data_IF_210129896934
#
_entry.id   IF_210129896934
#
_cell.length_a   1.000
_cell.length_b   1.000
_cell.length_c   1.000
_cell.angle_alpha   90.00
_cell.angle_beta   90.00
_cell.angle_gamma   90.00
#
_symmetry.space_group_name_H-M   'P 1'
#
loop_
_entity.id
_entity.type
_entity.pdbx_description
1 polymer ?
#
# COMPACT_ATOMS: atom_id res chain seq x y z
N UNK A 1 -2.59 -21.36 4.89
CA UNK A 1 -4.58 -22.00 4.65
C UNK A 1 -5.09 -21.70 5.80
N UNK A 2 -4.84 -21.63 7.06
CA UNK A 2 -5.40 -20.82 8.40
C UNK A 2 -6.04 -19.00 7.88
N UNK A 3 -5.02 -18.28 7.23
CA UNK A 3 -5.37 -16.88 7.40
C UNK A 3 -6.66 -16.59 6.39
N UNK A 4 -6.92 -17.57 5.73
CA UNK A 4 -8.24 -17.36 4.55
C UNK A 4 -9.18 -17.73 5.21
N UNK A 5 -9.38 -18.37 6.37
CA UNK A 5 -10.84 -18.50 7.41
C UNK A 5 -11.39 -16.70 8.06
N UNK A 6 -9.81 -16.28 8.24
CA UNK A 6 -10.42 -15.08 8.71
C UNK A 6 -10.46 -13.63 7.59
N UNK A 7 -9.28 -13.91 6.53
CA UNK A 7 -9.38 -13.09 5.42
C UNK A 7 -9.70 -14.13 4.07
N UNK A 8 -11.00 -13.87 3.50
CA UNK A 8 -11.10 -14.64 2.26
C UNK A 8 -10.61 -13.60 1.42
N UNK A 9 -10.71 -14.78 0.05
CA UNK A 9 -10.08 -13.86 -1.24
C UNK A 9 -10.57 -12.69 -1.68
N UNK A 10 -11.85 -13.26 -1.23
CA UNK A 10 -13.26 -11.67 -2.06
C UNK A 10 -12.68 -10.62 -1.03
N UNK A 11 -12.62 -10.67 0.64
CA UNK A 11 -12.09 -9.45 1.68
C UNK A 11 -11.32 -8.62 0.57
N UNK A 12 -10.55 -9.78 0.71
CA UNK A 12 -8.75 -9.28 0.39
C UNK A 12 -8.42 -8.48 -1.17
N UNK A 13 -9.49 -8.76 -1.76
CA UNK A 13 -9.70 -8.02 -2.83
C UNK A 13 -10.00 -6.61 -3.24
N UNK A 14 -11.64 -6.95 -2.40
CA UNK A 14 -12.39 -5.75 -1.47
C UNK A 14 -11.19 -4.77 -1.43
N UNK A 15 -10.45 -4.61 0.08
CA UNK A 15 -9.35 -4.09 0.20
C UNK A 15 -8.10 -3.57 -0.92
N UNK A 16 -8.04 -4.58 -2.25
CA UNK A 16 -7.17 -4.33 -2.82
C UNK A 16 -7.66 -3.15 -3.54
N UNK A 17 -8.78 -3.25 -3.74
CA UNK A 17 -9.33 -2.07 -4.51
C UNK A 17 -9.49 -1.08 -4.79
N UNK A 18 -10.56 -0.81 -3.27
CA UNK A 18 -10.39 0.43 -2.18
C UNK A 18 -8.89 1.15 -1.81
N UNK A 19 -8.02 0.49 -1.53
CA UNK A 19 -6.68 0.78 -1.58
C UNK A 19 -6.20 1.70 -2.71
N UNK A 20 -6.54 1.05 -4.33
CA UNK A 20 -6.10 1.56 -5.11
C UNK A 20 -6.94 2.73 -5.51
N UNK A 21 -8.08 2.68 -5.78
CA UNK A 21 -9.10 3.66 -5.61
C UNK A 21 -8.52 4.53 -4.54
N UNK A 22 -8.71 4.85 -3.41
CA UNK A 22 -7.84 5.98 -2.43
C UNK A 22 -6.70 6.27 -3.25
N UNK A 23 -5.60 5.63 -2.99
CA UNK A 23 -4.30 5.75 -3.78
C UNK A 23 -4.31 6.61 -4.99
N UNK A 24 -5.17 6.29 -5.87
CA UNK A 24 -5.08 6.82 -7.37
C UNK A 24 -6.07 8.52 -7.12
N UNK A 25 -7.30 8.49 -6.33
CA UNK A 25 -7.63 9.54 -5.46
C UNK A 25 -6.51 10.64 -4.91
N UNK A 26 -5.70 10.19 -4.42
CA UNK A 26 -4.59 11.06 -3.60
C UNK A 26 -3.55 11.19 -4.76
N UNK A 27 -3.22 10.57 -5.52
CA UNK A 27 -2.00 11.31 -6.48
C UNK A 27 -2.65 11.48 -7.62
N UNK A 28 -3.94 11.51 -7.99
CA UNK A 28 -4.80 12.68 -8.81
C UNK A 28 -5.08 14.22 -8.26
N UNK A 29 -4.93 14.23 -7.08
CA UNK A 29 -5.19 15.41 -6.42
C UNK A 29 -4.18 16.10 -5.98
N UNK A 30 -3.16 15.39 -5.55
CA UNK A 30 -1.48 15.98 -5.43
C UNK A 30 -0.54 16.94 -6.82
N UNK A 31 -0.57 15.88 -7.67
CA UNK A 31 -0.37 16.27 -9.28
C UNK A 31 -1.45 17.50 -9.61
N UNK A 32 -0.81 18.64 -8.90
CA UNK A 32 -0.77 19.48 -9.64
C UNK A 32 -0.13 19.54 -11.22
N UNK A 33 -0.64 20.07 -11.94
CA UNK A 33 -0.01 19.89 -13.41
C UNK A 33 1.06 20.51 -13.20
N UNK A 34 2.70 20.35 -13.60
CA UNK A 34 3.91 21.53 -13.51
C UNK A 34 3.24 22.65 -14.29
N UNK A 35 3.37 23.69 -13.74
CA UNK A 35 3.19 24.99 -14.23
C UNK A 35 4.56 25.10 -15.40
N UNK A 36 5.83 24.23 -15.66
CA UNK A 36 7.03 24.44 -16.25
C UNK A 36 7.48 22.82 -16.69
N UNK A 37 7.18 22.75 -18.18
CA UNK A 37 7.11 21.94 -19.07
C UNK A 37 8.51 21.13 -19.23
N UNK A 38 9.36 20.90 -18.62
CA UNK A 38 10.85 20.37 -18.93
C UNK A 38 11.06 19.32 -17.72
N UNK A 39 10.35 19.13 -16.83
CA UNK A 39 10.54 18.20 -15.52
C UNK A 39 10.26 16.57 -15.88
N UNK A 40 11.13 15.95 -16.89
CA UNK A 40 10.80 14.57 -16.83
C UNK A 40 10.76 14.12 -15.94
N UNK A 41 9.46 12.99 -14.97
CA UNK A 41 9.46 12.58 -14.17
C UNK A 41 9.48 11.61 -14.02
N UNK A 42 10.30 11.57 -12.89
CA UNK A 42 10.98 10.21 -12.40
C UNK A 42 9.45 8.83 -12.24
N UNK A 43 9.58 7.41 -12.51
CA UNK A 43 8.42 6.60 -12.48
C UNK A 43 8.05 6.41 -11.47
N UNK A 44 8.73 6.96 -10.30
CA UNK A 44 8.67 6.46 -9.14
C UNK A 44 7.39 7.74 -8.20
N UNK A 45 6.83 8.28 -9.10
CA UNK A 45 5.45 9.25 -8.74
C UNK A 45 4.36 8.90 -8.99
N UNK A 46 4.21 7.42 -9.07
CA UNK A 46 2.95 6.67 -9.53
C UNK A 46 2.92 5.86 -8.75
N UNK A 47 1.68 6.08 -8.15
CA UNK A 47 1.17 4.39 -7.21
C UNK A 47 0.97 3.22 -8.27
N UNK A 48 1.96 2.27 -7.83
CA UNK A 48 1.36 0.49 -8.62
C UNK A 48 0.50 -0.05 -7.88
N UNK A 49 -0.61 -0.52 -8.08
CA UNK A 49 -2.09 -0.98 -8.03
C UNK A 49 -1.75 -2.13 -6.98
N UNK A 50 -1.51 -2.39 -5.82
CA UNK A 50 -1.81 -3.36 -5.12
C UNK A 50 -2.66 -4.43 -5.40
N UNK A 51 -2.26 -5.84 -5.48
CA UNK A 51 -2.87 -6.97 -5.23
C UNK A 51 -3.51 -7.75 -3.98
N UNK A 52 -4.14 -8.65 -4.20
CA UNK A 52 -4.14 -9.66 -2.88
C UNK A 52 -3.01 -10.37 -1.88
N UNK A 53 -1.92 -10.65 -3.25
CA UNK A 53 -0.44 -11.20 -2.50
C UNK A 53 0.19 -10.47 -2.19
N UNK A 54 0.35 -9.40 -2.23
CA UNK A 54 0.79 -8.22 -1.62
C UNK A 54 -0.05 -7.65 -0.02
N UNK A 55 -1.18 -7.57 -0.67
CA UNK A 55 -2.08 -7.75 0.66
C UNK A 55 -1.67 -8.93 1.78
N UNK A 56 -1.52 -10.36 1.20
CA UNK A 56 -1.35 -11.54 2.53
C UNK A 56 0.21 -11.20 2.67
N UNK A 57 1.06 -10.97 2.15
CA UNK A 57 2.47 -10.12 2.43
C UNK A 57 2.09 -9.21 3.65
N UNK A 58 1.51 -8.31 3.04
CA UNK A 58 1.77 -7.02 4.70
C UNK A 58 1.17 -7.31 5.44
N UNK A 59 -0.08 -8.66 5.95
CA UNK A 59 -0.75 -8.89 6.95
C UNK A 59 0.23 -9.69 7.57
N UNK A 60 0.86 -10.64 6.62
CA UNK A 60 2.18 -11.71 7.40
C UNK A 60 3.21 -10.84 8.17
N UNK A 61 3.84 -9.24 7.64
CA UNK A 61 4.40 -8.52 8.12
C UNK A 61 3.96 -8.05 9.26
N UNK A 62 2.43 -7.37 9.47
CA UNK A 62 1.97 -7.12 10.92
C UNK A 62 2.04 -8.28 11.96
N UNK A 63 1.69 -9.35 11.47
CA UNK A 63 1.95 -10.47 12.40
C UNK A 63 3.22 -10.82 13.13
N UNK A 64 3.93 -10.78 12.02
CA UNK A 64 5.46 -10.50 12.34
C UNK A 64 5.72 -9.37 13.43
N UNK A 65 5.13 -8.57 13.19
CA UNK A 65 6.01 -7.27 14.01
C UNK A 65 5.28 -7.42 15.00
N UNK A 66 4.14 -8.01 15.80
CA UNK A 66 3.59 -8.26 16.68
C UNK A 66 4.08 -9.36 17.26
N UNK A 67 4.48 -10.31 17.23
CA UNK A 67 5.32 -11.20 17.29
C UNK A 67 6.63 -10.62 18.22
N UNK A 68 7.18 -9.92 17.30
CA UNK A 68 8.67 -9.79 17.34
C UNK A 68 8.45 -8.42 18.78
N UNK A 69 7.17 -7.97 19.12
CA UNK A 69 6.87 -6.45 19.94
C UNK A 69 7.73 -5.35 19.03
N UNK A 70 7.86 -4.95 18.12
CA UNK A 70 8.68 -4.38 17.11
C UNK A 70 7.32 -3.35 16.65
N UNK A 71 6.25 -3.49 16.77
CA UNK A 71 5.16 -2.80 16.59
C UNK A 71 4.77 -1.04 16.73
N UNK A 72 5.98 -0.46 18.19
CA UNK A 72 6.26 0.70 18.09
C UNK A 72 7.82 0.91 17.94
N UNK A 73 8.41 0.31 17.05
CA UNK A 73 9.65 0.68 16.87
C UNK A 73 10.18 2.23 16.20
N UNK A 74 9.95 3.50 16.86
CA UNK A 74 9.94 4.65 15.91
C UNK A 74 11.03 4.26 15.11
N UNK A 75 10.67 4.35 13.57
CA UNK A 75 11.26 5.00 12.29
C UNK A 75 12.68 6.30 13.00
N UNK A 76 13.35 5.79 13.85
CA UNK A 76 13.95 7.43 14.42
C UNK A 76 15.39 7.32 13.16
N UNK A 77 15.59 6.45 12.23
CA UNK A 77 16.60 6.34 11.41
C UNK A 77 16.30 6.26 9.49
N UNK A 78 15.73 7.06 9.23
CA UNK A 78 14.65 7.51 7.67
C UNK A 78 14.66 9.46 7.63
#
# INVERSE_FOLDING_TARGET
MLLNFFFTNEMLEQIALHTNLYAKRYYDKKIRPPQDSNNIRSDSHFWKPVDRIELKSFIGLLIQSCVHRSNHELLNDL
#
